data_IF_414835345770
#
_entry.id   IF_414835345770
#
_cell.length_a   1.000
_cell.length_b   1.000
_cell.length_c   1.000
_cell.angle_alpha   90.00
_cell.angle_beta   90.00
_cell.angle_gamma   90.00
#
_symmetry.space_group_name_H-M   'P 1'
#
loop_
_entity.id
_entity.type
_entity.pdbx_description
1 polymer ?
#
# COMPACT_ATOMS: atom_id res chain seq x y z
N UNK A 1 10.21 10.11 19.55
CA UNK A 1 10.06 11.24 18.70
C UNK A 1 9.10 11.19 18.05
N UNK A 2 8.18 12.58 17.76
CA UNK A 2 7.10 13.49 16.50
C UNK A 2 7.28 14.13 16.26
N UNK A 3 6.60 14.19 15.55
CA UNK A 3 6.43 15.28 14.19
C UNK A 3 6.33 16.86 15.05
N UNK A 4 6.10 17.04 16.39
CA UNK A 4 6.03 18.48 16.95
C UNK A 4 7.82 18.42 16.82
N UNK A 5 8.98 17.45 17.62
CA UNK A 5 9.95 17.66 17.55
C UNK A 5 10.68 18.07 16.41
N UNK A 6 10.39 17.72 15.25
CA UNK A 6 10.61 18.24 13.97
C UNK A 6 10.34 19.29 14.08
N UNK A 7 9.11 20.13 13.45
CA UNK A 7 8.59 21.03 13.65
C UNK A 7 9.60 21.50 14.83
N UNK A 8 9.99 22.03 15.87
CA UNK A 8 10.54 22.52 16.37
C UNK A 8 11.86 22.64 16.23
N UNK A 9 12.48 21.73 16.07
CA UNK A 9 14.04 21.93 15.23
C UNK A 9 13.94 22.64 13.84
N UNK A 10 13.15 22.10 13.10
CA UNK A 10 13.36 23.06 11.53
C UNK A 10 12.83 24.36 12.05
N UNK A 11 12.08 24.81 13.15
CA UNK A 11 11.49 26.89 13.23
C UNK A 11 10.56 26.52 12.35
N UNK A 12 9.88 25.08 12.04
CA UNK A 12 8.16 25.88 11.53
C UNK A 12 7.57 25.24 11.98
N UNK A 13 6.40 25.50 11.31
CA UNK A 13 4.75 24.98 12.10
C UNK A 13 4.76 23.52 12.13
N UNK A 14 3.83 22.80 12.85
CA UNK A 14 3.22 20.94 12.41
C UNK A 14 3.01 20.96 11.05
N UNK A 15 1.83 21.82 10.78
CA UNK A 15 1.43 21.55 9.51
C UNK A 15 2.30 22.25 8.42
N UNK A 16 3.66 22.89 8.63
CA UNK A 16 4.46 23.18 7.30
C UNK A 16 5.69 21.62 7.17
N UNK A 17 5.79 20.78 8.40
CA UNK A 17 6.06 19.45 8.37
C UNK A 17 5.26 18.83 7.91
N UNK A 18 3.96 18.57 7.99
CA UNK A 18 3.36 17.92 7.32
C UNK A 18 2.95 17.86 6.24
N UNK A 19 3.10 19.15 5.36
CA UNK A 19 2.95 19.18 3.76
C UNK A 19 4.52 19.25 3.58
N UNK A 20 5.55 19.23 3.90
CA UNK A 20 6.81 18.96 3.67
C UNK A 20 6.53 17.30 3.16
N UNK A 21 6.70 16.59 4.48
CA UNK A 21 6.30 14.98 4.00
C UNK A 21 5.23 14.76 2.89
N UNK A 22 4.30 15.38 2.60
CA UNK A 22 3.46 15.34 1.69
C UNK A 22 3.80 15.69 0.73
N UNK A 23 4.89 16.09 0.20
CA UNK A 23 6.01 16.89 -0.98
C UNK A 23 4.74 17.87 -1.42
N UNK A 24 3.92 18.47 -0.70
CA UNK A 24 3.42 19.57 -1.35
C UNK A 24 4.48 20.96 -1.94
N UNK A 25 3.37 21.56 -3.03
CA UNK A 25 4.12 22.25 -3.88
C UNK A 25 4.20 23.86 -3.12
N UNK A 26 3.46 23.54 -2.37
CA UNK A 26 3.12 24.85 -1.79
C UNK A 26 4.47 24.90 -0.31
N UNK A 27 5.20 24.54 -0.18
CA UNK A 27 6.28 24.64 0.40
C UNK A 27 7.63 25.09 -0.30
N UNK A 28 8.53 26.55 0.66
CA UNK A 28 9.36 26.61 -0.19
C UNK A 28 10.65 25.83 0.10
N UNK A 29 11.45 26.12 -1.45
CA UNK A 29 12.42 24.75 -1.33
C UNK A 29 13.54 24.82 0.14
N UNK A 30 13.80 25.84 0.61
CA UNK A 30 14.59 26.08 1.60
C UNK A 30 13.88 26.01 2.89
N UNK A 31 12.48 25.90 3.04
CA UNK A 31 11.84 25.57 4.14
C UNK A 31 11.69 24.04 3.80
N UNK A 32 11.55 23.24 2.99
CA UNK A 32 11.71 21.57 2.51
C UNK A 32 12.95 21.52 3.17
N UNK A 33 14.25 21.91 2.45
CA UNK A 33 15.10 21.57 3.36
C UNK A 33 15.83 21.36 4.63
N UNK A 34 15.59 22.97 5.20
CA UNK A 34 15.11 22.67 6.75
C UNK A 34 14.31 21.20 7.37
N UNK A 35 13.42 21.01 7.00
CA UNK A 35 12.27 20.25 7.87
C UNK A 35 13.21 18.72 7.18
N UNK A 36 13.62 18.31 6.04
CA UNK A 36 14.36 17.41 5.80
C UNK A 36 15.81 17.26 6.58
N UNK A 37 16.47 18.16 6.73
CA UNK A 37 17.29 17.84 8.06
C UNK A 37 17.18 17.87 8.90
N UNK A 38 16.07 18.65 9.84
CA UNK A 38 15.31 17.88 10.69
C UNK A 38 15.21 16.34 10.78
N UNK A 39 14.29 15.87 10.36
CA UNK A 39 13.90 14.40 10.31
C UNK A 39 15.12 13.85 10.17
N UNK A 40 16.19 14.18 9.29
CA UNK A 40 17.49 12.98 9.15
C UNK A 40 18.20 13.18 10.66
N UNK A 41 18.45 14.45 11.01
CA UNK A 41 19.38 14.72 12.50
C UNK A 41 18.25 14.51 13.59
N UNK A 42 17.05 13.89 13.81
CA UNK A 42 16.51 13.06 14.49
C UNK A 42 16.12 11.99 14.63
N UNK A 43 16.42 11.48 13.28
CA UNK A 43 16.05 9.71 12.81
C UNK A 43 14.40 9.60 13.12
N UNK A 44 13.99 10.58 12.75
CA UNK A 44 12.66 10.86 12.79
C UNK A 44 11.81 10.23 11.06
N UNK A 45 10.86 8.45 11.58
CA UNK A 45 10.26 8.35 10.70
C UNK A 45 8.79 8.37 11.01
N UNK A 46 8.31 8.94 10.20
CA UNK A 46 6.94 9.72 9.82
C UNK A 46 5.59 8.01 10.07
N UNK A 47 4.54 8.37 11.08
CA UNK A 47 3.92 7.02 11.38
C UNK A 47 2.83 7.17 10.13
N UNK A 48 2.81 6.08 9.47
CA UNK A 48 1.68 5.74 8.85
C UNK A 48 0.36 6.07 9.41
N UNK A 49 0.09 5.03 10.18
CA UNK A 49 -1.08 5.16 10.72
C UNK A 49 -1.76 6.74 11.34
N UNK A 50 -1.03 7.47 11.51
CA UNK A 50 -1.24 8.86 11.85
C UNK A 50 -1.42 9.77 10.33
N UNK A 51 -1.18 9.30 9.44
CA UNK A 51 -1.26 9.78 7.96
C UNK A 51 -2.70 8.94 7.34
N UNK A 52 -2.67 8.28 8.11
CA UNK A 52 -4.43 7.21 7.51
C UNK A 52 -5.27 7.88 8.23
N UNK A 53 -5.25 8.55 9.23
CA UNK A 53 -6.09 9.02 9.80
C UNK A 53 -6.72 10.11 9.72
N UNK A 54 -5.56 10.82 8.79
CA UNK A 54 -5.35 12.31 7.83
C UNK A 54 -5.74 12.01 6.79
N UNK A 55 -6.53 10.48 5.92
CA UNK A 55 -7.19 10.88 5.02
C UNK A 55 -5.88 10.48 3.51
N UNK A 56 -4.40 10.47 3.76
CA UNK A 56 -3.52 10.44 3.15
C UNK A 56 -3.54 8.66 2.64
N UNK A 57 -3.47 8.58 1.00
CA UNK A 57 -3.46 7.48 0.65
C UNK A 57 -1.56 6.86 1.10
N UNK A 58 -1.25 5.50 0.80
CA UNK A 58 0.14 4.75 1.60
C UNK A 58 0.95 5.08 0.32
N UNK A 59 0.34 4.54 -0.76
CA UNK A 59 1.26 4.39 -1.94
C UNK A 59 1.23 3.19 -2.12
N UNK A 60 0.78 2.48 -1.46
CA UNK A 60 0.97 0.59 -1.66
C UNK A 60 -0.52 -0.02 -1.66
N UNK A 61 0.38 -1.29 -3.04
CA UNK A 61 -0.69 -1.96 -3.33
C UNK A 61 -0.04 -3.46 -2.79
N UNK A 62 -1.49 -4.01 -2.40
CA UNK A 62 -1.26 -5.56 -1.46
C UNK A 62 -1.38 -6.30 -2.29
N UNK A 63 -0.53 -7.36 -2.55
CA UNK A 63 -0.79 -8.29 -3.48
C UNK A 63 -1.03 -9.92 -2.99
N UNK A 64 -2.09 -10.67 -2.76
CA UNK A 64 -2.08 -11.93 -2.18
C UNK A 64 -1.78 -12.96 -3.20
N UNK A 65 -1.43 -14.18 -3.17
CA UNK A 65 -0.84 -14.95 -3.86
C UNK A 65 -0.96 -16.14 -3.18
N UNK A 66 -0.84 -17.66 -3.60
CA UNK A 66 -1.28 -18.69 -2.78
C UNK A 66 0.46 -19.38 -4.16
N UNK A 67 0.76 -18.78 -4.75
CA UNK A 67 2.20 -19.57 -5.95
C UNK A 67 3.47 -19.18 -5.45
N UNK A 68 4.56 -19.61 -5.32
CA UNK A 68 5.13 -19.49 -4.87
C UNK A 68 6.18 -18.43 -6.39
N UNK A 69 7.33 -17.80 -5.40
CA UNK A 69 7.94 -16.94 -6.62
C UNK A 69 8.81 -17.68 -7.89
N UNK A 70 9.02 -18.91 -7.09
CA UNK A 70 9.95 -20.11 -7.97
C UNK A 70 8.58 -20.77 -9.50
N UNK A 71 7.79 -20.17 -9.38
CA UNK A 71 7.44 -20.74 -11.15
C UNK A 71 7.50 -19.43 -11.82
N UNK A 72 7.84 -19.49 -13.28
CA UNK A 72 8.40 -18.99 -14.30
C UNK A 72 7.20 -17.96 -15.20
N UNK A 73 6.07 -18.60 -14.89
CA UNK A 73 5.15 -17.46 -15.22
C UNK A 73 4.47 -16.48 -13.90
N UNK A 74 4.22 -16.98 -12.30
CA UNK A 74 4.14 -15.82 -11.37
C UNK A 74 5.38 -15.03 -11.35
N UNK A 75 6.60 -15.26 -11.75
CA UNK A 75 7.72 -14.31 -11.44
C UNK A 75 8.05 -13.19 -12.76
N UNK A 76 7.42 -13.72 -14.19
CA UNK A 76 7.32 -12.82 -14.93
C UNK A 76 6.20 -11.71 -14.62
N UNK A 77 4.89 -12.03 -14.02
CA UNK A 77 3.70 -11.69 -13.55
C UNK A 77 4.11 -10.45 -12.73
N UNK A 78 4.44 -11.22 -11.87
CA UNK A 78 4.90 -10.56 -10.54
C UNK A 78 5.82 -9.09 -10.48
N UNK A 79 7.41 -9.46 -11.75
CA UNK A 79 7.76 -8.27 -12.34
C UNK A 79 7.09 -6.90 -12.96
N UNK A 80 6.17 -7.37 -13.76
CA UNK A 80 5.38 -6.79 -14.80
C UNK A 80 4.32 -5.74 -13.57
N UNK A 81 3.84 -6.62 -12.67
CA UNK A 81 2.19 -6.29 -12.22
C UNK A 81 3.87 -5.13 -11.08
N UNK A 82 4.61 -5.34 -10.39
CA UNK A 82 5.95 -4.51 -10.24
C UNK A 82 5.52 -3.20 -10.84
N UNK A 83 6.34 -3.16 -11.72
CA UNK A 83 6.37 -2.28 -12.83
C UNK A 83 5.63 -1.52 -12.78
N UNK A 84 4.14 -1.83 -13.09
CA UNK A 84 3.15 -1.64 -13.53
C UNK A 84 2.93 -0.31 -12.80
N UNK A 85 2.79 -0.43 -11.54
CA UNK A 85 2.41 0.16 -10.22
C UNK A 85 3.45 1.07 -10.21
N UNK A 86 4.76 0.67 -9.74
CA UNK A 86 5.95 1.65 -10.01
C UNK A 86 5.69 3.03 -10.24
N UNK A 87 5.25 2.68 -12.07
CA UNK A 87 5.58 4.14 -13.10
C UNK A 87 3.86 4.88 -12.49
N UNK A 88 2.96 4.63 -11.52
CA UNK A 88 2.04 5.53 -11.10
C UNK A 88 2.26 5.70 -9.82
N UNK A 89 3.20 5.68 -9.24
CA UNK A 89 3.80 6.16 -7.74
C UNK A 89 3.65 5.13 -6.47
N UNK A 90 3.39 3.93 -7.21
CA UNK A 90 2.71 2.66 -5.88
C UNK A 90 3.93 2.03 -5.55
N UNK A 91 4.10 1.54 -4.33
CA UNK A 91 4.64 0.12 -4.09
C UNK A 91 4.56 -1.14 -4.06
N UNK A 92 4.46 -1.83 -4.21
CA UNK A 92 3.80 -3.32 -3.67
C UNK A 92 4.78 -4.31 -2.40
N UNK A 93 3.54 -4.65 -1.88
CA UNK A 93 3.88 -5.44 -0.86
C UNK A 93 2.99 -7.08 -1.27
N UNK A 94 3.92 -8.28 -0.90
CA UNK A 94 3.55 -9.77 -1.48
C UNK A 94 2.92 -10.30 0.13
N UNK A 95 2.00 -10.35 -0.16
CA UNK A 95 2.12 -11.66 1.05
C UNK A 95 1.22 -13.09 0.72
N UNK A 96 2.27 -14.11 1.02
CA UNK A 96 1.78 -15.30 0.36
C UNK A 96 0.98 -16.09 1.00
N UNK A 97 -0.67 -16.49 0.67
CA UNK A 97 -1.34 -17.24 1.19
C UNK A 97 -0.37 -19.35 1.49
N UNK A 98 -0.41 -19.34 2.69
CA UNK A 98 0.03 -20.94 3.24
C UNK A 98 -1.44 -22.16 2.88
N UNK A 99 -2.16 -21.92 3.29
CA UNK A 99 -3.74 -22.38 3.38
C UNK A 99 -4.70 -21.65 2.10
N UNK A 100 -4.81 -22.11 1.23
CA UNK A 100 -5.43 -21.84 0.53
C UNK A 100 -6.80 -22.02 0.21
N UNK A 101 -7.27 -23.59 0.65
CA UNK A 101 -8.83 -23.69 1.36
C UNK A 101 -9.16 -23.02 2.44
N UNK A 102 -8.40 -22.39 3.35
CA UNK A 102 -8.85 -21.57 4.55
C UNK A 102 -9.09 -20.28 3.99
N UNK A 103 -8.53 -20.08 2.25
CA UNK A 103 -8.51 -18.33 1.87
C UNK A 103 -7.34 -17.71 2.82
N UNK A 104 -6.94 -16.06 2.19
CA UNK A 104 -6.26 -15.49 2.83
C UNK A 104 -6.63 -14.51 4.10
N UNK A 105 -7.79 -14.70 4.70
CA UNK A 105 -7.98 -14.26 5.82
C UNK A 105 -6.96 -13.10 6.62
N UNK A 106 -6.03 -13.88 7.09
CA UNK A 106 -4.80 -13.22 7.59
C UNK A 106 -3.99 -12.46 6.94
N UNK A 107 -4.13 -12.75 5.81
CA UNK A 107 -3.49 -11.78 4.91
C UNK A 107 -3.88 -10.52 4.41
N UNK A 108 -5.37 -10.33 4.21
CA UNK A 108 -6.12 -9.21 4.23
C UNK A 108 -5.86 -8.29 5.37
N UNK A 109 -6.06 -9.18 6.78
CA UNK A 109 -6.13 -8.42 7.83
C UNK A 109 -4.84 -8.08 8.25
N UNK A 110 -3.70 -8.92 7.98
CA UNK A 110 -2.37 -8.07 8.08
C UNK A 110 -1.71 -7.27 6.82
N UNK A 111 -2.64 -6.93 5.86
CA UNK A 111 -2.39 -5.86 5.37
C UNK A 111 -3.04 -4.23 5.25
N UNK A 112 -4.41 -5.16 6.42
CA UNK A 112 -5.43 -3.72 6.40
C UNK A 112 -4.74 -2.38 6.93
N UNK A 113 -5.01 -1.19 6.29
CA UNK A 113 -4.39 0.06 7.06
C UNK A 113 -3.31 0.30 6.22
N UNK A 114 -2.32 -0.65 5.97
CA UNK A 114 -1.06 -0.41 5.21
C UNK A 114 -1.30 -0.53 3.56
N UNK A 115 -2.27 -0.62 2.85
CA UNK A 115 -2.11 -0.77 1.45
C UNK A 115 -3.51 0.51 1.04
N UNK A 116 -3.41 0.35 -0.13
CA UNK A 116 -4.49 1.40 -0.61
C UNK A 116 -5.41 0.37 -1.41
N UNK A 117 -5.48 -0.45 -1.93
CA UNK A 117 -5.81 -1.41 -3.08
C UNK A 117 -5.32 -2.93 -2.61
N UNK A 118 -5.77 -3.97 -2.78
CA UNK A 118 -5.68 -5.51 -3.18
C UNK A 118 -5.57 -6.00 -4.76
N UNK A 119 -4.59 -6.92 -5.04
CA UNK A 119 -4.60 -7.92 -6.35
C UNK A 119 -4.76 -9.20 -5.54
N UNK A 120 -5.69 -10.04 -5.97
CA UNK A 120 -5.86 -11.20 -5.19
C UNK A 120 -5.41 -12.40 -6.44
N UNK A 121 -4.54 -13.38 -6.19
CA UNK A 121 -4.14 -13.97 -7.47
C UNK A 121 -4.63 -15.31 -6.85
N UNK A 122 -5.29 -15.92 -8.33
CA UNK A 122 -5.34 -17.58 -8.35
C UNK A 122 -6.62 -18.25 -7.45
N UNK A 123 -5.82 -19.13 -6.73
CA UNK A 123 -6.50 -19.95 -5.70
C UNK A 123 -6.60 -19.27 -4.18
N UNK A 124 -6.32 -18.48 -4.27
CA UNK A 124 -6.49 -17.44 -2.82
C UNK A 124 -7.87 -16.54 -2.89
N UNK A 125 -8.09 -16.31 -4.08
CA UNK A 125 -9.61 -15.71 -4.56
C UNK A 125 -10.75 -16.35 -4.54
N UNK A 126 -11.08 -16.75 -3.11
CA UNK A 126 -12.14 -17.01 -2.38
C UNK A 126 -13.24 -16.27 -2.43
N UNK A 127 -14.73 -16.23 -3.23
CA UNK A 127 -15.45 -15.01 -2.77
C UNK A 127 -15.68 -14.61 -1.62
N UNK A 128 -15.63 -15.22 -0.42
CA UNK A 128 -16.13 -15.13 0.99
C UNK A 128 -14.77 -13.98 1.22
N UNK A 129 -13.34 -13.93 1.10
CA UNK A 129 -12.20 -12.92 0.73
C UNK A 129 -12.69 -11.79 -0.26
N UNK A 130 -12.83 -11.83 -1.06
CA UNK A 130 -13.27 -10.84 -1.57
C UNK A 130 -14.08 -10.10 -1.36
N UNK A 131 -15.63 -10.44 -0.89
CA UNK A 131 -16.76 -9.65 0.06
C UNK A 131 -15.95 -9.48 1.25
N UNK A 132 -15.46 -9.85 1.36
CA UNK A 132 -14.97 -8.99 2.66
C UNK A 132 -13.68 -7.85 2.49
N UNK A 133 -12.76 -7.77 1.36
CA UNK A 133 -12.16 -6.59 0.87
C UNK A 133 -13.23 -5.38 0.43
N UNK A 134 -13.78 -6.23 -0.20
CA UNK A 134 -15.69 -5.39 -1.04
C UNK A 134 -16.24 -4.53 -0.16
N UNK A 135 -16.53 -5.02 1.30
CA UNK A 135 -17.24 -4.43 2.67
C UNK A 135 -16.29 -3.43 3.57
N UNK A 136 -15.01 -3.72 3.16
CA UNK A 136 -14.12 -2.65 3.57
C UNK A 136 -14.12 -1.21 3.33
N UNK A 137 -14.57 -1.23 1.77
CA UNK A 137 -14.76 -0.31 0.95
C UNK A 137 -13.18 -0.20 0.24
N UNK A 138 -12.74 -1.35 0.29
CA UNK A 138 -11.09 -1.23 -0.23
C UNK A 138 -11.22 -1.83 -2.04
N UNK A 139 -10.61 -1.05 -2.72
CA UNK A 139 -10.46 -1.53 -4.34
C UNK A 139 -9.76 -2.74 -4.26
N UNK A 140 -10.26 -3.62 -4.90
CA UNK A 140 -9.99 -5.12 -5.33
C UNK A 140 -9.61 -5.39 -6.69
N UNK A 141 -8.44 -5.83 -7.02
CA UNK A 141 -8.61 -6.65 -8.58
C UNK A 141 -8.40 -7.91 -8.24
N UNK A 142 -8.66 -8.93 -9.05
CA UNK A 142 -8.99 -10.21 -8.95
C UNK A 142 -8.00 -10.66 -10.63
N UNK A 143 -7.26 -11.72 -9.91
CA UNK A 143 -6.22 -12.71 -11.24
C UNK A 143 -6.26 -13.83 -11.57
N UNK A 144 -6.78 -13.75 -12.55
CA UNK A 144 -6.59 -15.75 -12.56
C UNK A 144 -7.66 -16.51 -11.88
N UNK A 145 -8.90 -16.03 -11.45
CA UNK A 145 -9.66 -16.67 -10.54
C UNK A 145 -11.47 -16.64 -11.19
N UNK A 146 -11.83 -17.67 -10.86
CA UNK A 146 -13.45 -17.47 -11.28
C UNK A 146 -14.17 -16.66 -10.75
N UNK A 147 -13.95 -16.23 -9.55
CA UNK A 147 -14.82 -15.21 -8.75
C UNK A 147 -15.28 -13.92 -9.54
N UNK A 148 -16.32 -13.74 -9.73
CA UNK A 148 -17.00 -12.59 -10.28
C UNK A 148 -17.62 -11.92 -9.32
N UNK A 149 -17.34 -10.40 -8.50
CA UNK A 149 -18.34 -9.95 -7.43
C UNK A 149 -18.31 -8.83 -7.74
N UNK A 150 -19.64 -7.47 -7.96
CA UNK A 150 -19.82 -6.44 -8.07
C UNK A 150 -18.77 -5.39 -6.88
N UNK A 151 -17.97 -4.63 -7.38
CA UNK A 151 -17.19 -3.81 -6.72
C UNK A 151 -15.67 -4.15 -6.64
N UNK A 152 -15.69 -5.64 -7.65
CA UNK A 152 -14.02 -6.16 -7.76
C UNK A 152 -13.78 -5.98 -9.23
N UNK A 153 -12.57 -5.59 -9.51
CA UNK A 153 -12.29 -6.04 -10.89
C UNK A 153 -11.68 -7.38 -11.20
N UNK A 154 -12.18 -8.21 -12.34
CA UNK A 154 -11.70 -9.20 -12.81
C UNK A 154 -10.85 -9.28 -14.07
N UNK A 155 -9.49 -9.87 -13.64
CA UNK A 155 -8.99 -9.96 -15.20
C UNK A 155 -8.86 -11.32 -15.17
N UNK A 156 -8.69 -11.97 -16.38
CA UNK A 156 -8.87 -13.40 -16.94
C UNK A 156 -7.96 -13.79 -18.04
N UNK A 157 -7.14 -14.18 -17.56
CA UNK A 157 -6.04 -14.63 -19.18
C UNK A 157 -6.75 -15.86 -19.90
N UNK A 158 -6.96 -15.36 -21.45
CA UNK A 158 -7.43 -16.71 -22.31
C UNK A 158 -6.07 -17.54 -22.45
#
# INVERSE_FOLDING_TARGET
MNIIDVAREAGVSKSTVSRVLANSELVKPDTKEKVLNAIERLGFVPNTSAQQLAGKKNGVVGVITSETISDPFYGYFNDRLMKGFQKYGYDVIYAVAQNTKAGCDREISMLYGKVDAYVVVGSCALQKNVEKIVQMNMPVALFQTRVTLDGAMALQVD
#
